data_IF_984653268540
#
_entry.id   IF_984653268540
#
_cell.length_a   1.000
_cell.length_b   1.000
_cell.length_c   1.000
_cell.angle_alpha   90.00
_cell.angle_beta   90.00
_cell.angle_gamma   90.00
#
_symmetry.space_group_name_H-M   'P 1'
#
loop_
_entity.id
_entity.type
_entity.pdbx_description
1 polymer ?
#
# COMPACT_ATOMS: atom_id res chain seq x y z
N UNK A 1 8.44 13.03 -11.65
CA UNK A 1 7.52 14.27 -10.54
C UNK A 1 8.18 13.44 -9.15
N UNK A 2 7.04 12.35 -8.97
CA UNK A 2 7.49 11.09 -7.82
C UNK A 2 8.77 10.73 -7.46
N UNK A 3 9.66 11.11 -8.26
CA UNK A 3 11.15 10.44 -7.65
C UNK A 3 12.24 12.09 -7.39
N UNK A 4 11.44 13.23 -7.74
CA UNK A 4 12.09 14.53 -7.35
C UNK A 4 13.13 14.14 -5.81
N UNK A 5 14.07 14.08 -5.45
CA UNK A 5 14.88 14.77 -4.59
C UNK A 5 14.35 15.61 -2.92
N UNK A 6 13.83 16.89 -4.35
CA UNK A 6 13.40 18.29 -3.73
C UNK A 6 12.00 17.96 -3.36
N UNK A 7 11.56 17.32 -3.73
CA UNK A 7 9.59 17.45 -3.52
C UNK A 7 9.30 15.94 -2.45
N UNK A 8 10.19 14.82 -2.51
CA UNK A 8 10.27 13.87 -1.61
C UNK A 8 11.69 13.00 -1.51
N UNK A 9 11.90 13.70 0.01
CA UNK A 9 13.12 13.48 0.69
C UNK A 9 13.85 11.94 0.46
N UNK A 10 15.08 11.21 0.27
CA UNK A 10 15.16 9.95 -0.52
C UNK A 10 13.79 9.04 -1.16
N UNK A 11 13.65 9.58 -2.14
CA UNK A 11 12.19 8.93 -3.07
C UNK A 11 12.45 7.47 -3.19
N UNK A 12 13.73 6.99 -3.43
CA UNK A 12 13.42 5.54 -3.78
C UNK A 12 13.12 4.45 -2.08
N UNK A 13 13.36 5.20 -1.13
CA UNK A 13 13.00 4.69 0.01
C UNK A 13 11.44 4.67 0.12
N UNK A 14 10.77 3.69 0.25
CA UNK A 14 9.37 3.32 0.87
C UNK A 14 9.79 3.82 2.56
N UNK A 15 8.91 4.77 2.52
CA UNK A 15 9.11 5.69 3.63
C UNK A 15 7.33 6.55 3.86
N UNK A 16 6.81 5.52 4.80
CA UNK A 16 5.25 6.45 4.75
C UNK A 16 5.15 7.99 5.63
N UNK A 17 6.05 7.58 6.79
CA UNK A 17 6.21 8.87 8.33
C UNK A 17 6.16 10.09 6.86
N UNK A 18 6.90 10.06 5.77
CA UNK A 18 7.71 11.29 5.16
C UNK A 18 5.94 11.91 4.96
N UNK A 19 4.89 11.78 4.91
CA UNK A 19 4.03 12.08 5.14
C UNK A 19 3.44 12.93 6.17
N UNK A 20 3.46 12.54 7.13
CA UNK A 20 3.22 12.62 8.82
C UNK A 20 4.27 13.70 9.22
N UNK A 21 3.60 14.58 10.41
CA UNK A 21 5.17 15.29 10.81
C UNK A 21 3.87 16.10 12.17
N UNK A 22 4.48 15.66 13.52
CA UNK A 22 3.92 16.15 14.71
C UNK A 22 2.37 15.88 14.71
N UNK A 23 2.42 14.38 14.01
CA UNK A 23 0.59 13.63 13.82
C UNK A 23 0.03 14.18 13.21
N UNK A 24 0.38 15.00 12.27
CA UNK A 24 -0.08 16.25 11.21
C UNK A 24 0.02 16.02 10.15
N UNK A 25 -0.59 16.01 8.75
CA UNK A 25 -0.21 16.14 7.16
C UNK A 25 1.28 16.95 7.21
N UNK A 26 2.12 16.15 6.58
CA UNK A 26 3.61 16.81 6.48
C UNK A 26 3.23 18.24 5.38
N UNK A 27 3.66 19.35 4.99
CA UNK A 27 3.14 20.27 4.10
C UNK A 27 4.92 20.52 3.14
N UNK A 28 5.69 20.52 4.25
CA UNK A 28 6.92 20.17 3.30
C UNK A 28 7.25 18.95 2.50
N UNK A 29 6.12 18.39 2.38
CA UNK A 29 6.34 17.04 1.29
C UNK A 29 5.03 17.32 0.35
N UNK A 30 4.93 17.01 -1.06
CA UNK A 30 3.83 17.30 -2.02
C UNK A 30 3.00 16.23 -1.85
N UNK A 31 1.31 16.82 -1.63
CA UNK A 31 0.73 15.21 -1.82
C UNK A 31 0.94 14.54 -3.19
N UNK A 32 1.32 13.27 -3.41
CA UNK A 32 1.17 12.00 -4.21
C UNK A 32 0.26 12.40 -5.41
N UNK A 33 -1.32 12.25 -4.52
CA UNK A 33 -2.25 12.90 -5.16
C UNK A 33 -2.85 13.90 -6.03
N UNK A 34 -1.60 14.73 -6.10
CA UNK A 34 -2.14 16.19 -7.05
C UNK A 34 -1.54 15.12 -8.34
N UNK A 35 -0.56 14.53 -8.47
CA UNK A 35 -0.02 14.46 -9.27
C UNK A 35 -0.15 12.47 -10.19
N UNK A 36 -0.39 11.90 -9.37
CA UNK A 36 -0.48 9.93 -9.40
C UNK A 36 -2.14 9.97 -10.58
N UNK A 37 -2.57 10.43 -10.12
CA UNK A 37 -3.65 10.43 -11.10
C UNK A 37 -3.99 11.04 -12.43
N UNK A 38 -2.84 12.21 -12.70
CA UNK A 38 -2.41 12.99 -13.72
C UNK A 38 -3.15 14.51 -13.72
N UNK A 39 -3.69 15.19 -14.56
CA UNK A 39 -4.07 16.46 -14.55
C UNK A 39 -4.79 17.03 -15.87
N UNK A 40 -5.79 18.13 -15.22
CA UNK A 40 -6.62 18.88 -16.78
C UNK A 40 -7.89 17.83 -17.32
N UNK A 41 -8.18 18.06 -18.56
CA UNK A 41 -9.30 17.70 -18.68
C UNK A 41 -9.28 15.60 -18.69
N UNK A 42 -8.38 15.74 -18.49
CA UNK A 42 -7.83 13.64 -18.69
C UNK A 42 -7.21 13.30 -16.85
N UNK A 43 -7.51 14.06 -16.50
CA UNK A 43 -7.24 13.19 -14.97
C UNK A 43 -8.25 12.20 -14.72
N UNK A 44 -7.73 11.05 -14.11
CA UNK A 44 -8.22 9.91 -13.39
C UNK A 44 -9.75 10.45 -13.16
N UNK A 45 -10.90 9.99 -13.67
CA UNK A 45 -11.75 9.92 -13.43
C UNK A 45 -12.33 9.07 -12.48
N UNK A 46 -11.58 8.17 -11.80
CA UNK A 46 -11.54 6.79 -10.94
C UNK A 46 -10.99 7.38 -9.73
N UNK A 47 -10.32 8.49 -9.83
CA UNK A 47 -9.25 8.66 -8.24
C UNK A 47 -10.07 8.96 -7.02
N UNK A 48 -11.47 9.37 -6.63
CA UNK A 48 -12.00 9.29 -5.68
C UNK A 48 -12.39 7.94 -5.32
N UNK A 49 -12.92 7.50 -6.18
CA UNK A 49 -13.49 6.11 -6.18
C UNK A 49 -12.28 4.95 -5.63
N UNK A 50 -11.21 4.92 -6.22
CA UNK A 50 -9.57 4.42 -5.61
C UNK A 50 -9.33 4.92 -4.46
N UNK A 51 -9.48 5.92 -4.70
CA UNK A 51 -8.78 6.36 -2.85
C UNK A 51 -9.85 5.93 -1.92
N UNK A 52 -11.20 6.09 -1.61
CA UNK A 52 -12.27 5.52 -0.83
C UNK A 52 -12.15 4.00 -1.05
N UNK A 53 -12.35 3.33 -1.86
CA UNK A 53 -12.04 1.91 -1.88
C UNK A 53 -10.84 1.26 -1.57
N UNK A 54 -9.49 1.51 -2.21
CA UNK A 54 -8.09 1.17 -1.71
C UNK A 54 -7.99 1.78 0.26
N UNK A 55 -8.37 2.62 0.74
CA UNK A 55 -8.53 2.67 2.39
C UNK A 55 -9.73 2.14 2.49
N UNK A 56 -10.80 1.83 2.32
CA UNK A 56 -11.12 0.49 3.12
C UNK A 56 -10.73 -0.56 3.18
N UNK A 57 -10.25 -0.82 2.08
CA UNK A 57 -9.82 -2.22 1.77
C UNK A 57 -8.47 -2.40 2.41
N UNK A 58 -7.71 -1.59 2.64
CA UNK A 58 -6.43 -1.75 3.44
C UNK A 58 -6.95 -1.86 4.72
N UNK A 59 -7.53 -0.91 4.99
CA UNK A 59 -8.36 -0.85 6.65
C UNK A 59 -8.84 -2.06 7.09
N UNK A 60 -9.59 -3.00 6.12
CA UNK A 60 -10.01 -3.91 6.62
C UNK A 60 -9.78 -4.83 6.64
N UNK A 61 -8.85 -5.55 5.74
CA UNK A 61 -7.41 -6.15 5.53
C UNK A 61 -6.54 -6.24 6.89
N UNK A 62 -6.11 -4.77 7.58
CA UNK A 62 -5.00 -4.73 8.44
C UNK A 62 -6.27 -4.56 9.65
N UNK A 63 -7.47 -4.75 9.91
CA UNK A 63 -8.23 -4.96 10.51
C UNK A 63 -8.58 -6.59 11.30
N UNK A 64 -8.48 -7.19 10.21
CA UNK A 64 -8.88 -8.89 10.35
C UNK A 64 -7.98 -9.67 10.15
N UNK A 65 -6.74 -9.41 9.19
CA UNK A 65 -6.12 -10.39 8.94
C UNK A 65 -4.56 -9.93 9.07
N UNK A 66 -3.83 -10.84 9.31
CA UNK A 66 -2.20 -11.00 9.56
C UNK A 66 -1.20 -11.27 8.27
N UNK A 67 -0.68 -10.78 8.07
CA UNK A 67 0.10 -10.97 6.68
C UNK A 67 1.37 -11.13 6.97
N UNK A 68 2.28 -12.13 6.85
CA UNK A 68 3.92 -11.99 6.91
C UNK A 68 4.56 -12.70 5.47
N UNK A 69 5.57 -12.56 5.18
CA UNK A 69 6.30 -13.19 4.79
C UNK A 69 6.93 -14.92 5.05
N UNK A 70 6.99 -15.86 3.79
CA UNK A 70 7.29 -16.99 3.93
C UNK A 70 8.63 -16.86 4.06
N UNK A 71 8.62 -18.08 5.39
CA UNK A 71 10.13 -18.12 5.44
C UNK A 71 11.03 -19.07 4.39
N UNK A 72 12.25 -19.23 4.02
CA UNK A 72 13.32 -19.46 3.30
C UNK A 72 13.22 -21.00 4.19
N UNK A 73 14.05 -21.93 3.27
CA UNK A 73 14.28 -22.85 3.80
C UNK A 73 15.51 -22.95 4.91
N UNK A 74 16.01 -21.45 4.70
CA UNK A 74 17.39 -20.86 5.99
C UNK A 74 16.79 -20.49 7.25
N UNK A 75 15.66 -20.23 7.30
CA UNK A 75 14.83 -19.46 7.72
C UNK A 75 14.66 -17.83 7.69
N UNK A 76 15.35 -17.37 6.77
CA UNK A 76 15.63 -15.69 6.12
C UNK A 76 13.91 -15.99 5.73
N UNK A 77 13.69 -14.61 5.76
CA UNK A 77 11.95 -13.92 5.39
C UNK A 77 12.40 -13.70 3.95
N UNK A 78 10.99 -13.71 3.10
CA UNK A 78 11.28 -13.51 1.90
C UNK A 78 11.18 -11.87 1.62
N UNK A 79 12.14 -11.34 0.62
CA UNK A 79 12.19 -9.86 0.74
C UNK A 79 11.16 -9.45 -0.21
N UNK A 80 9.68 -8.90 -0.06
CA UNK A 80 8.55 -8.56 -1.10
C UNK A 80 9.37 -7.24 -1.91
N UNK A 81 10.31 -6.53 -1.25
CA UNK A 81 11.00 -5.51 -2.65
C UNK A 81 11.59 -5.87 -3.15
N UNK A 82 12.35 -7.15 -3.49
CA UNK A 82 13.06 -7.65 -4.29
C UNK A 82 12.99 -7.74 -6.07
N UNK A 83 11.50 -7.77 -5.99
CA UNK A 83 11.26 -8.43 -7.24
C UNK A 83 10.68 -7.00 -8.01
N UNK A 84 11.02 -6.71 -9.51
CA UNK A 84 10.60 -5.65 -10.48
C UNK A 84 9.39 -5.68 -10.77
N UNK A 85 9.12 -4.25 -10.88
CA UNK A 85 7.38 -4.06 -11.09
C UNK A 85 7.98 -3.61 -12.74
N UNK A 86 6.95 -4.23 -13.37
CA UNK A 86 6.99 -3.97 -14.64
C UNK A 86 5.85 -2.71 -15.06
N UNK A 87 6.90 -1.65 -15.26
CA UNK A 87 6.37 -0.55 -15.59
C UNK A 87 5.37 -0.28 -16.48
N UNK A 88 5.47 -1.16 -17.22
CA UNK A 88 4.69 -0.46 -18.51
C UNK A 88 3.48 -1.51 -18.04
N UNK A 89 3.34 -2.33 -17.96
CA UNK A 89 1.77 -3.19 -17.00
C UNK A 89 0.86 -2.92 -15.97
N UNK A 90 2.51 -2.08 -15.46
CA UNK A 90 2.07 -2.30 -13.42
C UNK A 90 1.85 -3.28 -12.68
N UNK A 91 2.17 -4.33 -13.57
CA UNK A 91 1.85 -5.84 -12.69
C UNK A 91 3.31 -6.10 -11.75
N UNK A 92 2.91 -6.43 -10.26
CA UNK A 92 3.49 -7.31 -9.31
C UNK A 92 3.63 -9.02 -9.52
N UNK A 93 4.99 -9.53 -9.22
CA UNK A 93 4.98 -10.64 -9.23
C UNK A 93 4.28 -11.08 -7.95
N UNK A 94 3.80 -12.31 -8.24
CA UNK A 94 3.34 -13.21 -6.87
C UNK A 94 4.59 -13.27 -5.81
N UNK A 95 4.13 -12.50 -4.83
CA UNK A 95 4.76 -12.41 -3.71
C UNK A 95 4.37 -13.32 -2.70
N UNK A 96 4.94 -15.05 -2.54
CA UNK A 96 4.41 -15.58 -1.39
C UNK A 96 4.23 -15.37 -0.06
N UNK A 97 3.21 -14.88 0.28
CA UNK A 97 3.11 -14.84 1.99
C UNK A 97 1.85 -15.87 3.01
N UNK A 98 2.02 -15.40 4.00
CA UNK A 98 1.27 -16.72 4.86
C UNK A 98 0.11 -15.48 5.06
N UNK A 99 -1.32 -15.90 5.27
CA UNK A 99 -2.04 -14.80 5.17
C UNK A 99 -3.10 -15.83 6.23
N UNK A 100 -3.29 -15.33 7.46
CA UNK A 100 -3.65 -15.32 9.10
C UNK A 100 -4.95 -14.44 9.17
N UNK A 101 -5.88 -14.97 9.92
CA UNK A 101 -7.09 -14.34 11.06
C UNK A 101 -6.52 -13.40 11.69
N UNK A 102 -6.14 -12.14 12.76
CA UNK A 102 -5.62 -11.73 13.10
C UNK A 102 -6.37 -12.13 15.16
N UNK A 103 -7.44 -12.15 14.59
CA UNK A 103 -8.06 -13.10 16.19
C UNK A 103 -9.70 -13.91 15.72
N UNK A 104 -9.93 -14.41 16.52
CA UNK A 104 -11.00 -15.81 16.20
C UNK A 104 -12.19 -14.50 16.40
N UNK A 105 -12.35 -13.38 16.59
CA UNK A 105 -13.58 -12.50 16.35
C UNK A 105 -13.37 -11.69 15.32
N UNK A 106 -11.97 -11.77 14.16
CA UNK A 106 -11.87 -11.20 13.06
C UNK A 106 -12.73 -12.80 12.55
N UNK A 107 -12.30 -14.07 12.20
CA UNK A 107 -12.61 -15.20 12.09
C UNK A 107 -14.04 -15.11 12.12
N UNK A 108 -14.68 -14.96 13.02
CA UNK A 108 -15.88 -14.91 12.71
C UNK A 108 -16.66 -13.78 11.90
N UNK A 109 -16.11 -12.40 12.26
CA UNK A 109 -16.54 -11.61 11.61
C UNK A 109 -16.86 -11.90 9.81
N UNK A 110 -15.73 -12.43 9.55
CA UNK A 110 -15.61 -12.81 7.70
C UNK A 110 -16.35 -13.96 7.68
N UNK A 111 -16.73 -15.09 8.15
CA UNK A 111 -17.40 -16.03 8.33
C UNK A 111 -18.95 -15.60 8.17
N UNK A 112 -19.24 -14.48 8.89
CA UNK A 112 -20.66 -13.61 8.93
C UNK A 112 -21.14 -12.99 7.74
N UNK A 113 -19.81 -12.52 7.26
CA UNK A 113 -20.16 -11.76 5.81
C UNK A 113 -20.13 -12.22 4.74
N UNK A 114 -19.71 -13.53 4.61
CA UNK A 114 -20.07 -14.74 3.35
C UNK A 114 -21.13 -15.15 3.44
N UNK A 115 -22.07 -15.31 4.14
CA UNK A 115 -23.30 -16.03 3.88
C UNK A 115 -24.34 -14.90 3.36
#
# INVERSE_FOLDING_TARGET
MLHNPEEYPEPERFNPDRFIKDGELNPDVRDPTTISFGFGRRICPGRWLSSGSLFITIASVLHTLDIHPILGPDGEEYDPFSHRIDTINLTIEKVPCTVTTRSEAAKKLIQEGSS
#
